data_IF_065042687599
#
_entry.id   IF_065042687599
#
_cell.length_a   1.000
_cell.length_b   1.000
_cell.length_c   1.000
_cell.angle_alpha   90.00
_cell.angle_beta   90.00
_cell.angle_gamma   90.00
#
_symmetry.space_group_name_H-M   'P 1'
#
loop_
_entity.id
_entity.type
_entity.pdbx_description
1 polymer ?
#
# COMPACT_ATOMS: atom_id res chain seq x y z
N UNK A 1 -20.12 -5.00 7.02
CA UNK A 1 -19.45 -5.73 6.00
C UNK A 1 -19.57 -4.51 5.29
N UNK A 2 -17.91 -4.33 5.02
CA UNK A 2 -16.85 -3.95 4.34
C UNK A 2 -16.52 -4.76 3.32
N UNK A 3 -17.22 -4.62 2.09
CA UNK A 3 -16.16 -5.14 0.89
C UNK A 3 -14.77 -4.96 0.42
N UNK A 4 -14.01 -5.74 1.22
CA UNK A 4 -12.62 -5.48 1.36
C UNK A 4 -12.38 -5.88 -0.21
N UNK A 5 -11.32 -5.06 -1.12
CA UNK A 5 -10.61 -5.74 -2.25
C UNK A 5 -10.27 -6.99 -2.43
N UNK A 6 -11.33 -8.20 -3.45
CA UNK A 6 -10.64 -8.79 -3.90
C UNK A 6 -10.00 -9.17 -5.17
N UNK A 7 -9.20 -9.64 -6.03
CA UNK A 7 -8.57 -9.63 -6.96
C UNK A 7 -9.78 -10.08 -8.08
N UNK A 8 -10.30 -8.94 -8.84
CA UNK A 8 -12.20 -8.92 -9.64
C UNK A 8 -11.01 -10.10 -10.82
N UNK A 9 -12.27 -10.54 -10.78
CA UNK A 9 -12.07 -11.55 -12.43
C UNK A 9 -12.19 -10.62 -13.47
N UNK A 10 -11.17 -10.89 -14.13
CA UNK A 10 -10.76 -9.88 -15.17
C UNK A 10 -9.57 -9.24 -15.09
N UNK A 11 -8.75 -9.06 -14.11
CA UNK A 11 -7.42 -8.74 -14.00
C UNK A 11 -6.45 -9.78 -14.73
N UNK A 12 -5.35 -9.28 -15.08
CA UNK A 12 -4.21 -9.97 -15.55
C UNK A 12 -3.66 -10.46 -14.15
N UNK A 13 -3.10 -11.73 -13.80
CA UNK A 13 -2.08 -11.92 -11.98
C UNK A 13 -1.29 -11.41 -12.39
N UNK A 14 -0.77 -10.35 -11.52
CA UNK A 14 0.06 -9.35 -11.22
C UNK A 14 1.74 -10.50 -11.43
N UNK A 15 2.48 -9.78 -11.56
CA UNK A 15 3.87 -10.45 -11.16
C UNK A 15 4.68 -9.94 -9.82
N UNK A 16 4.43 -8.90 -9.14
CA UNK A 16 4.16 -8.45 -7.97
C UNK A 16 3.37 -7.26 -7.34
N UNK A 17 2.90 -8.03 -6.09
CA UNK A 17 2.06 -7.56 -5.31
C UNK A 17 2.46 -6.22 -4.30
N UNK A 18 2.56 -5.31 -4.17
CA UNK A 18 2.48 -4.70 -2.98
C UNK A 18 1.17 -3.93 -2.00
N UNK A 19 1.43 -4.26 -1.43
CA UNK A 19 0.45 -3.97 -0.23
C UNK A 19 0.31 -3.21 0.68
N UNK A 20 0.42 -1.63 0.97
CA UNK A 20 -0.07 -1.31 2.34
C UNK A 20 -1.24 -1.06 3.34
N UNK A 21 -1.55 -1.44 4.64
CA UNK A 21 -2.58 -2.15 5.03
C UNK A 21 -2.61 -3.51 4.88
N UNK A 22 -2.71 -5.09 5.80
CA UNK A 22 -2.82 -5.93 5.43
C UNK A 22 -4.66 -6.43 5.88
N UNK A 23 -4.18 -7.88 5.35
CA UNK A 23 -5.86 -8.51 6.06
C UNK A 23 -6.29 -9.27 4.74
N UNK A 24 -7.30 -9.45 4.65
CA UNK A 24 -8.28 -10.13 3.54
C UNK A 24 -8.18 -10.33 2.37
N UNK A 25 -7.19 -9.06 1.79
CA UNK A 25 -6.65 -9.07 0.47
C UNK A 25 -4.99 -9.91 0.41
N UNK A 26 -4.66 -9.30 1.41
CA UNK A 26 -3.52 -10.36 1.82
C UNK A 26 -3.73 -11.84 1.91
N UNK A 27 -4.32 -12.14 2.69
CA UNK A 27 -4.92 -13.25 2.54
C UNK A 27 -5.35 -14.40 0.84
N UNK A 28 -6.42 -13.06 0.22
CA UNK A 28 -6.90 -13.98 -0.88
C UNK A 28 -5.36 -13.97 -1.77
N UNK A 29 -4.54 -12.83 -1.65
CA UNK A 29 -2.93 -13.10 -2.80
C UNK A 29 -2.46 -14.40 -2.08
N UNK A 30 -1.89 -14.58 -1.10
CA UNK A 30 -2.01 -16.27 -0.76
C UNK A 30 -2.41 -17.06 -1.02
N UNK A 31 -3.68 -17.12 -0.88
CA UNK A 31 -4.40 -18.44 -1.33
C UNK A 31 -4.91 -18.41 -2.96
N UNK A 32 -4.18 -17.93 -3.78
CA UNK A 32 -3.98 -17.69 -5.22
C UNK A 32 -2.80 -17.44 -5.85
N UNK A 33 -1.91 -17.79 -5.17
CA UNK A 33 -0.38 -17.82 -5.04
C UNK A 33 0.26 -16.95 -5.23
N UNK A 34 -0.34 -15.58 -5.22
CA UNK A 34 0.92 -14.54 -6.34
C UNK A 34 1.56 -14.15 -4.84
N UNK A 35 2.64 -13.55 -5.53
CA UNK A 35 4.30 -13.20 -4.45
C UNK A 35 3.95 -11.42 -4.07
N UNK A 36 4.08 -11.54 -2.79
CA UNK A 36 3.63 -10.05 -2.54
C UNK A 36 4.57 -9.81 -1.48
N UNK A 37 4.82 -8.26 -1.18
CA UNK A 37 5.35 -7.45 -0.32
C UNK A 37 4.10 -6.88 0.55
N UNK A 38 3.82 -7.25 1.47
CA UNK A 38 2.82 -6.33 2.42
C UNK A 38 2.80 -6.05 3.97
N UNK A 39 2.65 -4.48 4.17
CA UNK A 39 3.29 -3.79 5.12
C UNK A 39 1.88 -2.93 6.01
N UNK A 40 2.23 -3.40 7.23
CA UNK A 40 1.49 -3.23 8.37
C UNK A 40 2.09 -2.05 9.61
N UNK A 41 1.16 -1.60 10.12
CA UNK A 41 1.85 -0.60 11.46
C UNK A 41 1.57 -1.66 12.65
N UNK A 42 0.49 -2.17 12.35
CA UNK A 42 0.45 -3.39 13.70
C UNK A 42 0.82 -4.47 13.65
N UNK A 43 1.62 -4.62 14.53
CA UNK A 43 2.66 -6.01 14.54
C UNK A 43 1.64 -7.25 15.15
N UNK A 44 0.66 -6.98 16.03
CA UNK A 44 -0.06 -8.00 16.09
C UNK A 44 -1.22 -8.23 15.39
N UNK A 45 -1.65 -7.52 14.33
CA UNK A 45 -2.41 -7.91 13.04
C UNK A 45 -1.79 -8.08 12.28
N UNK A 46 -0.48 -7.83 11.81
CA UNK A 46 0.44 -8.81 10.83
C UNK A 46 0.55 -9.95 11.13
N UNK A 47 0.80 -10.41 12.12
CA UNK A 47 1.37 -11.32 12.66
C UNK A 47 0.28 -12.65 12.67
N UNK A 48 -1.10 -12.07 12.92
CA UNK A 48 -2.02 -12.73 13.02
C UNK A 48 -2.61 -13.38 11.62
N UNK A 49 -2.58 -12.04 10.85
CA UNK A 49 -2.86 -12.48 8.99
C UNK A 49 -1.84 -13.55 8.67
N UNK A 50 -0.39 -13.67 8.67
CA UNK A 50 0.39 -14.41 8.60
C UNK A 50 0.00 -15.81 9.24
N UNK A 51 -0.17 -15.80 10.72
CA UNK A 51 -0.35 -17.02 11.08
C UNK A 51 -1.93 -17.79 10.05
N UNK A 52 -3.13 -17.22 10.08
CA UNK A 52 -4.34 -17.17 9.34
C UNK A 52 -3.54 -17.86 7.65
N UNK A 53 -2.83 -17.57 7.14
CA UNK A 53 -2.40 -17.37 5.82
C UNK A 53 -1.39 -19.04 6.37
N UNK A 54 -0.55 -18.77 7.40
CA UNK A 54 0.42 -20.66 7.57
C UNK A 54 -0.79 -21.49 8.06
N UNK A 55 -1.97 -21.00 9.07
CA UNK A 55 -2.36 -22.36 9.45
C UNK A 55 -3.57 -22.83 8.09
N UNK A 56 -3.95 -22.16 7.01
CA UNK A 56 -4.52 -22.59 5.97
C UNK A 56 -3.95 -23.47 5.07
N UNK A 57 -2.53 -23.37 5.54
CA UNK A 57 -1.42 -23.91 4.00
C UNK A 57 -0.98 -23.06 3.14
N UNK A 58 -1.39 -21.72 2.84
CA UNK A 58 -1.03 -20.53 1.97
C UNK A 58 0.44 -20.25 2.14
N UNK A 59 0.84 -20.29 3.14
CA UNK A 59 2.48 -19.84 2.90
C UNK A 59 3.49 -20.64 2.18
N UNK A 60 4.21 -19.58 1.71
CA UNK A 60 5.23 -19.31 0.88
C UNK A 60 6.00 -18.56 1.50
N UNK A 61 7.26 -19.01 1.57
CA UNK A 61 8.43 -18.24 2.62
C UNK A 61 9.58 -17.48 1.14
N UNK A 62 9.79 -17.85 -0.05
CA UNK A 62 10.10 -17.20 -0.77
C UNK A 62 8.92 -16.28 -1.80
N UNK A 63 7.80 -15.94 -1.68
CA UNK A 63 6.82 -15.52 -1.92
C UNK A 63 6.02 -14.13 -1.60
N UNK A 64 6.51 -14.38 0.03
CA UNK A 64 5.59 -13.69 0.23
C UNK A 64 6.57 -12.72 1.76
N UNK A 65 6.67 -11.73 2.16
CA UNK A 65 7.06 -10.44 2.95
C UNK A 65 6.29 -10.37 3.63
N UNK A 66 6.93 -10.28 5.01
CA UNK A 66 5.36 -9.11 5.49
C UNK A 66 6.33 -8.46 6.47
N UNK A 67 6.03 -7.05 6.22
CA UNK A 67 6.77 -5.97 6.80
C UNK A 67 6.08 -4.89 8.33
N UNK A 68 6.51 -5.07 9.13
CA UNK A 68 6.63 -4.39 10.02
C UNK A 68 6.63 -3.09 9.85
N UNK A 69 6.06 -2.10 9.54
CA UNK A 69 6.46 -0.58 9.89
C UNK A 69 5.95 -0.16 11.57
N UNK A 70 7.27 0.05 11.89
CA UNK A 70 6.69 0.46 13.49
C UNK A 70 6.54 2.03 13.30
N UNK A 71 5.25 2.55 13.52
CA UNK A 71 4.86 3.83 13.98
C UNK A 71 4.68 4.11 15.61
N UNK A 72 5.18 3.08 16.68
CA UNK A 72 5.04 3.02 17.57
C UNK A 72 4.00 2.55 18.14
N UNK A 73 3.22 2.50 19.64
CA UNK A 73 1.96 1.98 20.00
C UNK A 73 0.86 2.28 18.84
N UNK A 74 0.37 1.03 18.45
CA UNK A 74 -1.07 1.14 17.50
C UNK A 74 -2.46 0.59 18.68
N UNK A 75 -3.42 1.16 17.96
CA UNK A 75 -5.14 1.22 18.47
C UNK A 75 -5.44 0.44 16.90
N UNK A 76 -7.00 0.64 17.53
CA UNK A 76 -7.84 0.18 16.33
C UNK A 76 -7.47 0.20 14.81
N UNK A 77 -7.20 -0.51 14.13
CA UNK A 77 -6.75 -0.06 12.29
C UNK A 77 -5.47 0.29 12.31
N UNK A 78 -4.48 0.09 13.32
CA UNK A 78 -3.06 0.28 13.18
C UNK A 78 -2.99 1.69 14.01
N UNK A 79 -3.84 2.56 14.13
CA UNK A 79 -3.75 3.94 14.36
C UNK A 79 -2.95 4.49 15.47
N UNK A 80 -2.00 5.04 15.26
CA UNK A 80 -0.70 5.30 16.58
C UNK A 80 -1.60 6.16 17.68
N UNK A 81 -1.12 5.54 18.48
CA UNK A 81 -1.49 5.83 20.12
C UNK A 81 -0.93 6.52 20.77
N UNK A 82 -1.14 8.31 20.74
CA UNK A 82 -0.12 8.99 21.63
C UNK A 82 0.29 10.00 21.06
N UNK A 83 1.18 10.76 21.64
CA UNK A 83 2.28 11.80 20.67
C UNK A 83 2.57 11.84 19.70
N UNK A 84 2.61 12.76 18.72
CA UNK A 84 3.65 12.81 17.72
C UNK A 84 4.63 13.47 17.68
N UNK A 85 5.43 13.12 18.53
CA UNK A 85 6.86 13.58 18.57
C UNK A 85 8.13 13.81 17.44
N UNK A 86 9.00 14.07 17.57
CA UNK A 86 9.42 14.35 16.10
C UNK A 86 10.19 12.78 15.85
N UNK A 87 10.62 11.91 16.65
CA UNK A 87 11.30 10.63 16.49
C UNK A 87 9.98 9.82 15.62
N UNK A 88 8.41 10.05 16.57
CA UNK A 88 7.55 10.02 15.61
C UNK A 88 7.22 10.06 14.93
N UNK A 89 7.21 11.22 13.82
CA UNK A 89 7.18 11.90 12.99
C UNK A 89 8.09 11.03 11.67
N UNK A 90 9.24 10.69 12.38
CA UNK A 90 10.44 10.49 11.25
C UNK A 90 9.88 8.85 11.23
N UNK A 91 9.51 7.84 11.96
CA UNK A 91 8.34 6.79 11.95
C UNK A 91 7.68 6.97 10.69
N UNK A 92 6.46 7.63 11.19
CA UNK A 92 5.27 7.88 10.08
C UNK A 92 5.66 8.02 8.84
N UNK A 93 7.19 8.97 8.92
CA UNK A 93 7.32 8.95 7.03
C UNK A 93 7.89 7.77 6.68
N UNK A 94 8.51 6.41 7.57
CA UNK A 94 9.22 5.31 6.90
C UNK A 94 7.90 4.52 6.66
N UNK A 95 6.76 4.64 7.10
CA UNK A 95 5.61 3.50 7.06
C UNK A 95 5.15 3.59 5.58
N UNK A 96 5.38 4.94 4.90
CA UNK A 96 4.91 5.28 3.36
C UNK A 96 6.34 4.45 2.06
N UNK A 97 7.64 4.82 2.64
CA UNK A 97 8.20 4.26 2.08
C UNK A 97 8.39 2.35 1.46
N UNK A 98 8.59 2.72 0.07
CA UNK A 98 8.05 1.31 -0.48
C UNK A 98 9.38 0.23 -0.37
N UNK A 99 8.82 -0.47 0.39
CA UNK A 99 10.18 -1.54 1.12
C UNK A 99 11.17 -1.70 -0.16
N UNK A 100 12.59 -1.88 0.39
CA UNK A 100 13.90 -2.60 -0.44
C UNK A 100 13.75 -3.60 -1.25
N UNK A 101 12.55 -4.87 -0.86
CA UNK A 101 12.29 -5.76 -2.31
C UNK A 101 12.04 -5.28 -2.85
N UNK A 102 11.37 -4.38 -2.96
CA UNK A 102 10.29 -3.76 -4.22
C UNK A 102 11.50 -3.94 -5.44
N UNK A 103 12.64 -2.98 -5.18
CA UNK A 103 13.47 -3.27 -5.86
C UNK A 103 14.23 -4.63 -6.16
N UNK A 104 14.51 -5.43 -5.54
CA UNK A 104 14.90 -6.67 -5.02
C UNK A 104 15.05 -7.57 -6.55
N UNK A 105 16.27 -7.94 -7.17
CA UNK A 105 16.36 -8.58 -8.60
C UNK A 105 15.48 -7.91 -10.06
N UNK A 106 15.01 -6.41 -10.04
CA UNK A 106 14.49 -5.91 -10.91
C UNK A 106 12.96 -6.17 -11.26
N UNK A 107 12.59 -6.38 -10.32
CA UNK A 107 11.11 -6.76 -10.56
C UNK A 107 10.29 -5.74 -9.55
N UNK A 108 9.80 -4.73 -9.94
CA UNK A 108 8.83 -3.73 -9.81
C UNK A 108 7.33 -4.42 -9.37
N UNK A 109 6.73 -3.98 -8.68
CA UNK A 109 5.34 -4.50 -8.38
C UNK A 109 4.61 -3.68 -9.76
N UNK A 110 3.70 -4.32 -10.13
CA UNK A 110 2.79 -4.67 -10.78
C UNK A 110 1.07 -4.27 -10.51
N UNK A 111 0.97 -4.85 -8.95
CA UNK A 111 -0.14 -4.34 -8.57
C UNK A 111 0.04 -3.91 -7.06
N UNK A 112 -0.91 -2.28 -7.41
CA UNK A 112 -0.06 -1.78 -5.74
C UNK A 112 -1.71 -1.80 -4.79
N UNK A 113 -2.01 -1.98 -3.57
CA UNK A 113 -3.04 -1.78 -3.00
C UNK A 113 -2.56 -0.97 -1.43
N UNK A 114 -3.36 0.10 -1.52
CA UNK A 114 -3.21 1.39 -0.80
C UNK A 114 -4.55 1.20 0.04
N UNK A 115 -4.39 -0.02 1.66
CA UNK A 115 -5.25 0.19 2.33
C UNK A 115 -5.08 0.38 3.66
N UNK A 116 -3.94 0.98 3.98
CA UNK A 116 -3.50 1.51 5.46
C UNK A 116 -3.62 2.25 5.92
N UNK A 117 -2.57 3.21 6.68
CA UNK A 117 -2.55 4.24 6.86
C UNK A 117 -1.84 5.00 5.89
N UNK A 118 -1.61 6.35 6.65
CA UNK A 118 -0.54 7.59 5.33
C UNK A 118 -0.99 7.24 3.69
N UNK A 119 -2.32 7.16 3.39
CA UNK A 119 -2.37 6.36 2.17
C UNK A 119 -1.84 7.08 1.11
N UNK A 120 -2.13 8.60 1.31
CA UNK A 120 -1.83 9.93 0.37
C UNK A 120 -0.29 9.24 0.25
N UNK A 121 0.62 9.37 1.13
CA UNK A 121 2.19 9.66 1.08
C UNK A 121 2.37 7.85 0.49
N UNK A 122 1.87 7.31 0.45
CA UNK A 122 1.83 5.57 0.35
C UNK A 122 1.71 5.65 -1.12
N UNK A 123 0.77 6.35 -1.65
CA UNK A 123 0.30 6.24 -3.33
C UNK A 123 1.55 7.16 -3.88
N UNK A 124 2.16 8.14 -3.49
CA UNK A 124 2.78 9.13 -3.59
C UNK A 124 4.14 8.35 -3.88
N UNK A 125 4.59 7.89 -3.56
CA UNK A 125 5.99 7.37 -2.52
C UNK A 125 6.39 6.06 -3.50
N UNK A 126 5.16 5.39 -3.91
CA UNK A 126 5.08 4.36 -4.85
C UNK A 126 4.99 4.70 -6.31
N UNK A 127 4.21 6.22 -6.70
CA UNK A 127 4.33 6.67 -8.01
C UNK A 127 5.80 7.19 -8.26
N UNK A 128 6.33 7.95 -6.98
CA UNK A 128 7.93 8.32 -7.14
C UNK A 128 9.11 6.98 -7.63
N UNK A 129 9.00 5.86 -7.01
CA UNK A 129 9.46 4.55 -6.81
C UNK A 129 8.99 3.58 -8.71
N UNK A 130 8.18 4.25 -9.11
CA UNK A 130 7.32 3.30 -10.45
C UNK A 130 7.44 4.77 -10.86
N UNK A 131 8.16 5.60 -11.59
CA UNK A 131 7.71 7.07 -12.15
C UNK A 131 8.47 6.63 -13.44
N UNK A 132 9.38 5.80 -13.87
CA UNK A 132 10.18 5.15 -14.97
C UNK A 132 9.13 4.32 -15.66
N UNK A 133 8.32 3.85 -15.24
CA UNK A 133 7.98 2.82 -15.53
C UNK A 133 6.38 2.38 -15.97
N UNK A 134 5.55 1.98 -16.94
CA UNK A 134 4.42 1.91 -17.28
C UNK A 134 3.82 0.41 -16.81
N UNK A 135 2.82 -0.24 -17.07
CA UNK A 135 2.10 -1.42 -17.00
C UNK A 135 1.45 -1.83 -15.30
N UNK A 136 1.59 -0.73 -14.72
CA UNK A 136 1.37 -0.78 -13.17
C UNK A 136 -0.23 -0.71 -12.93
N UNK A 137 -0.82 -1.31 -12.11
CA UNK A 137 -2.06 -0.81 -11.31
C UNK A 137 -2.03 -0.24 -9.81
N UNK A 138 -2.69 1.12 -9.65
CA UNK A 138 -2.95 1.23 -8.49
C UNK A 138 -4.30 1.63 -8.24
N UNK A 139 -4.76 0.84 -6.94
CA UNK A 139 -5.64 0.51 -6.09
C UNK A 139 -5.60 1.34 -4.63
N UNK A 140 -6.69 2.27 -4.66
CA UNK A 140 -6.97 2.86 -3.39
C UNK A 140 -8.08 3.25 -2.85
N UNK A 141 -7.94 2.22 -1.50
CA UNK A 141 -9.20 2.03 -1.18
C UNK A 141 -10.02 2.97 0.02
N UNK A 142 -11.38 2.93 -0.07
CA UNK A 142 -12.29 4.56 0.94
C UNK A 142 -12.12 5.43 0.24
N UNK A 143 -11.17 5.56 -1.19
CA UNK A 143 -10.93 6.98 -1.79
C UNK A 143 -12.28 7.95 -1.56
N UNK A 144 -13.61 7.09 -2.31
CA UNK A 144 -14.66 8.51 -2.57
C UNK A 144 -14.95 9.19 -0.86
N UNK A 145 -14.79 8.55 -0.15
CA UNK A 145 -15.05 9.23 1.21
C UNK A 145 -13.70 10.07 1.95
N UNK A 146 -12.88 10.12 1.88
CA UNK A 146 -11.38 11.06 1.89
C UNK A 146 -11.42 11.83 0.62
N UNK A 147 -11.42 12.61 1.13
CA UNK A 147 -10.85 14.06 0.11
C UNK A 147 -9.88 14.25 0.09
N UNK A 148 -8.63 14.12 0.99
CA UNK A 148 -7.69 14.11 1.09
C UNK A 148 -6.80 13.55 0.11
N UNK A 149 -7.36 12.24 0.00
CA UNK A 149 -7.05 10.74 -1.01
C UNK A 149 -7.01 11.44 -2.62
N UNK A 150 -8.17 12.33 -2.56
CA UNK A 150 -7.83 13.37 -4.23
C UNK A 150 -6.93 13.52 -4.56
N UNK A 151 -5.92 13.95 -3.93
CA UNK A 151 -4.69 14.60 -4.69
C UNK A 151 -3.63 13.54 -5.93
N UNK A 152 -3.92 12.63 -5.01
CA UNK A 152 -3.12 11.13 -5.45
C UNK A 152 -3.67 11.50 -7.35
N UNK A 153 -4.53 11.85 -7.71
CA UNK A 153 -5.16 12.20 -8.97
C UNK A 153 -4.42 12.92 -9.85
N UNK A 154 -3.48 13.99 -9.25
CA UNK A 154 -2.46 15.08 -9.70
C UNK A 154 -1.38 14.52 -10.18
N UNK A 155 -0.93 13.43 -9.57
CA UNK A 155 0.16 12.57 -9.86
C UNK A 155 0.25 11.26 -10.99
N UNK A 156 -0.98 11.04 -10.53
CA UNK A 156 -1.48 9.44 -12.09
C UNK A 156 -3.18 9.83 -12.39
N UNK A 157 -2.70 9.43 -13.55
CA UNK A 157 -4.17 8.66 -14.15
C UNK A 157 -4.92 8.25 -13.28
N UNK A 158 -5.86 8.87 -12.93
CA UNK A 158 -7.47 8.23 -12.42
C UNK A 158 -7.96 7.67 -13.46
N UNK A 159 -8.51 5.71 -13.85
CA UNK A 159 -9.11 4.93 -14.68
C UNK A 159 -10.34 5.17 -13.94
N UNK A 160 -11.11 4.68 -13.13
CA UNK A 160 -12.31 4.61 -12.65
C UNK A 160 -12.61 4.24 -10.81
N UNK A 161 -13.49 4.01 -10.58
CA UNK A 161 -14.00 3.82 -9.19
C UNK A 161 -14.49 2.44 -9.59
N UNK A 162 -14.47 1.47 -8.38
CA UNK A 162 -14.92 -0.12 -8.54
C UNK A 162 -15.60 0.52 -6.71
N UNK A 163 -17.02 0.98 -7.04
CA UNK A 163 -17.66 0.96 -5.86
C UNK A 163 -16.75 2.12 -4.69
N UNK A 164 -16.01 2.18 -3.85
CA UNK A 164 -15.08 3.23 -3.05
C UNK A 164 -13.88 3.14 -3.75
N UNK A 165 -13.55 2.30 -4.03
CA UNK A 165 -11.98 1.78 -4.44
C UNK A 165 -11.84 3.20 -5.98
N UNK A 166 -10.60 3.81 -5.66
CA UNK A 166 -10.41 4.49 -6.96
C UNK A 166 -9.14 3.39 -7.70
N UNK A 167 -9.33 3.38 -9.14
CA UNK A 167 -7.93 2.81 -9.88
C UNK A 167 -7.25 3.87 -10.65
N UNK A 168 -5.90 3.72 -10.44
CA UNK A 168 -4.95 4.77 -10.94
C UNK A 168 -3.81 3.73 -12.03
N UNK A 169 -3.17 4.10 -12.91
CA UNK A 169 -2.42 4.08 -13.73
C UNK A 169 -1.06 4.72 -13.96
N UNK A 170 0.02 4.84 -14.79
CA UNK A 170 1.28 5.50 -14.99
C UNK A 170 0.51 6.58 -15.44
N UNK A 171 0.64 7.65 -15.48
CA UNK A 171 0.36 8.75 -16.51
C UNK A 171 1.52 9.10 -17.33
N UNK A 172 1.15 9.87 -18.35
CA UNK A 172 2.00 10.37 -19.49
C UNK A 172 3.59 10.89 -18.92
N UNK A 173 3.27 11.66 -17.90
CA UNK A 173 4.85 12.31 -17.41
C UNK A 173 4.52 12.47 -15.68
N UNK A 174 5.34 12.89 -14.82
CA UNK A 174 5.56 13.40 -13.90
C UNK A 174 6.34 14.39 -13.25
N UNK A 175 5.88 15.62 -12.82
CA UNK A 175 6.99 16.33 -12.55
C UNK A 175 7.21 16.03 -10.99
N UNK A 176 9.30 15.45 -11.08
CA UNK A 176 9.07 14.95 -9.91
C UNK A 176 9.39 15.73 -8.67
N UNK A 177 9.83 17.27 -8.85
CA UNK A 177 9.51 18.19 -7.58
C UNK A 177 8.63 18.31 -7.31
N UNK A 178 7.54 18.48 -8.23
CA UNK A 178 6.00 18.80 -7.53
C UNK A 178 5.84 17.29 -6.48
N UNK A 179 6.12 15.82 -7.17
CA UNK A 179 5.73 14.86 -6.51
C UNK A 179 6.53 15.02 -5.35
N UNK A 180 7.60 15.40 -4.94
CA UNK A 180 8.44 15.12 -4.31
C UNK A 180 8.29 16.05 -2.91
N UNK A 181 7.63 17.50 -3.42
CA UNK A 181 6.84 18.04 -2.10
C UNK A 181 5.71 17.70 -2.15
N UNK A 182 4.38 17.22 -2.96
CA UNK A 182 3.55 16.57 -2.44
C UNK A 182 3.82 15.68 -1.54
N UNK A 183 4.72 14.63 -1.57
CA UNK A 183 5.28 13.12 -0.60
C UNK A 183 5.53 14.21 1.09
N UNK A 184 6.35 15.18 1.05
CA UNK A 184 6.56 15.99 2.07
C UNK A 184 5.42 16.11 2.85
N UNK A 185 4.47 16.83 2.12
CA UNK A 185 3.65 17.81 2.78
C UNK A 185 2.33 16.21 3.52
N UNK A 186 2.58 14.98 2.83
CA UNK A 186 1.36 13.84 3.17
C UNK A 186 2.19 12.90 4.23
N UNK A 187 3.61 13.15 4.48
CA UNK A 187 4.59 11.63 4.89
C UNK A 187 3.91 11.35 6.53
N UNK A 188 3.54 12.58 7.08
CA UNK A 188 3.38 13.05 8.70
C UNK A 188 1.99 13.03 8.70
N UNK A 189 1.01 13.27 7.63
CA UNK A 189 -0.36 13.50 7.73
C UNK A 189 -1.45 12.00 8.10
N UNK A 190 -2.12 12.47 8.78
CA UNK A 190 -2.83 11.11 9.73
C UNK A 190 -4.03 10.74 9.08
N UNK A 191 -5.08 10.07 8.63
CA UNK A 191 -5.61 9.52 7.40
C UNK A 191 -6.60 9.44 8.53
#
# INVERSE_FOLDING_TARGET
MTHRAGFCSGWPTPNGYLEFGTGGSTYSAAKLGVEFIAVDSDRVFLDAVRAKIDGDGYGRPDGQTFTYADIGVTGPWGRPVGASTPARLDKFRRYSDPPAQCLADGRLPDLILVDGRFRVACALKTLRMLRHTHGWTMLVDDYTDRPADHVIADFADFVQLVGRMAVFRAPASVDGDELDRAIAAYETVLD
#
